data_IF_100994994456
#
_entry.id   IF_100994994456
#
_cell.length_a   1.000
_cell.length_b   1.000
_cell.length_c   1.000
_cell.angle_alpha   90.00
_cell.angle_beta   90.00
_cell.angle_gamma   90.00
#
_symmetry.space_group_name_H-M   'P 1'
#
loop_
_entity.id
_entity.type
_entity.pdbx_description
1 polymer ?
#
# COMPACT_ATOMS: atom_id res chain seq x y z
N UNK A 1 -14.91 -6.82 2.06
CA UNK A 1 -13.65 -6.06 0.85
C UNK A 1 -13.32 -4.62 1.69
N UNK A 2 -12.44 -4.01 2.02
CA UNK A 2 -12.29 -2.62 2.50
C UNK A 2 -11.63 -2.03 1.35
N UNK A 3 -12.45 -0.78 0.84
CA UNK A 3 -11.72 0.22 0.17
C UNK A 3 -11.04 1.70 0.61
N UNK A 4 -9.84 1.69 0.59
CA UNK A 4 -9.21 2.80 1.26
C UNK A 4 -8.79 3.69 0.16
N UNK A 5 -8.66 5.21 0.29
CA UNK A 5 -8.52 6.17 0.07
C UNK A 5 -7.26 6.38 0.60
N UNK A 6 -5.94 6.11 -0.48
CA UNK A 6 -4.59 6.57 -0.62
C UNK A 6 -4.06 7.83 -0.13
N UNK A 7 -4.70 8.93 -1.24
CA UNK A 7 -4.57 10.11 -1.05
C UNK A 7 -5.37 10.67 0.49
N UNK A 8 -5.83 10.34 1.18
CA UNK A 8 -6.57 10.58 2.58
C UNK A 8 -5.86 10.08 3.42
N UNK A 9 -4.93 8.99 3.29
CA UNK A 9 -3.99 8.71 4.23
C UNK A 9 -2.88 9.09 4.05
N UNK A 10 -2.62 10.10 2.88
CA UNK A 10 -1.41 10.83 2.82
C UNK A 10 -1.08 11.98 3.38
N UNK A 11 -2.53 12.26 2.91
CA UNK A 11 -2.66 14.24 3.70
C UNK A 11 -3.28 13.55 5.29
N UNK A 12 -4.16 13.32 5.99
CA UNK A 12 -4.18 12.80 7.12
C UNK A 12 -3.48 12.85 8.06
N UNK A 13 -1.87 12.36 7.89
CA UNK A 13 -1.17 11.84 8.67
C UNK A 13 -0.03 13.23 8.64
N UNK A 14 0.45 13.78 9.67
CA UNK A 14 1.96 14.42 10.22
C UNK A 14 3.39 14.16 9.02
N UNK A 15 3.15 13.04 8.77
CA UNK A 15 4.22 12.93 8.05
C UNK A 15 4.55 11.22 7.22
N UNK A 16 5.22 11.24 6.49
CA UNK A 16 4.90 9.60 5.32
C UNK A 16 5.25 8.64 5.88
N UNK A 17 6.32 8.28 7.29
CA UNK A 17 6.24 7.46 7.83
C UNK A 17 5.00 7.14 8.36
N UNK A 18 4.41 8.01 9.26
CA UNK A 18 3.19 7.23 10.16
C UNK A 18 2.03 7.22 9.04
N UNK A 19 2.04 7.93 7.66
CA UNK A 19 0.90 7.67 6.70
C UNK A 19 1.28 6.11 6.45
N UNK A 20 2.22 5.60 6.26
CA UNK A 20 2.48 4.15 5.44
C UNK A 20 2.42 3.16 7.03
N UNK A 21 2.38 3.91 8.07
CA UNK A 21 2.15 2.42 9.09
C UNK A 21 0.38 2.48 9.67
N UNK A 22 0.04 3.61 9.24
CA UNK A 22 -1.20 3.76 9.05
C UNK A 22 -1.72 2.72 8.25
N UNK A 23 -1.48 2.46 6.73
CA UNK A 23 -2.00 2.10 5.76
C UNK A 23 -1.47 -0.02 6.14
N UNK A 24 -0.01 0.08 6.67
CA UNK A 24 0.05 -0.95 6.75
C UNK A 24 -0.59 -1.68 8.40
N UNK A 25 -1.30 -1.26 8.78
CA UNK A 25 -2.06 -1.62 10.09
C UNK A 25 -3.70 -1.49 9.32
N UNK A 26 -4.14 -0.93 8.34
CA UNK A 26 -5.45 -1.39 8.01
C UNK A 26 -5.39 -2.67 6.86
N UNK A 27 -4.01 -3.42 6.48
CA UNK A 27 -3.44 -4.37 5.72
C UNK A 27 -3.48 -5.70 6.20
N UNK A 28 -2.61 -5.24 7.49
CA UNK A 28 -2.90 -6.46 8.77
C UNK A 28 -4.29 -6.73 8.79
N UNK A 29 -4.96 -5.94 9.50
CA UNK A 29 -6.47 -6.08 9.84
C UNK A 29 -7.27 -6.63 8.78
N UNK A 30 -7.26 -6.25 7.14
CA UNK A 30 -7.73 -7.18 6.27
C UNK A 30 -7.00 -8.67 6.24
N UNK A 31 -5.31 -9.09 6.46
CA UNK A 31 -4.97 -10.30 6.11
C UNK A 31 -5.40 -11.04 7.46
N UNK A 32 -5.57 -10.56 8.33
CA UNK A 32 -5.75 -11.57 10.14
C UNK A 32 -7.71 -11.43 9.63
N UNK A 33 -8.29 -10.86 8.81
CA UNK A 33 -9.86 -10.91 8.80
C UNK A 33 -10.08 -12.08 7.49
N UNK A 34 -9.12 -12.45 6.74
CA UNK A 34 -9.06 -13.16 5.15
C UNK A 34 -9.44 -12.35 4.30
N UNK A 35 -9.50 -11.11 4.43
CA UNK A 35 -10.43 -10.03 3.63
C UNK A 35 -9.49 -9.10 2.88
N UNK A 36 -9.73 -8.31 1.45
CA UNK A 36 -8.64 -7.62 0.73
C UNK A 36 -9.12 -5.85 0.69
N UNK A 37 -7.60 -5.43 0.72
CA UNK A 37 -7.94 -4.02 0.57
C UNK A 37 -8.24 -3.76 -0.90
N UNK A 38 -8.38 -2.71 -1.26
CA UNK A 38 -8.64 -2.27 -2.49
C UNK A 38 -8.16 -0.78 -2.13
N UNK A 39 -7.01 -0.37 -2.90
CA UNK A 39 -6.31 0.63 -2.44
C UNK A 39 -6.56 2.12 -3.89
N UNK A 40 -7.53 2.87 -3.44
CA UNK A 40 -7.83 3.79 -4.37
C UNK A 40 -6.82 5.00 -4.84
N UNK A 41 -6.28 4.99 -5.85
CA UNK A 41 -5.40 6.19 -6.37
C UNK A 41 -5.63 7.06 -6.33
N UNK A 42 -7.05 7.51 -6.68
CA UNK A 42 -7.50 8.46 -6.98
C UNK A 42 -6.97 9.85 -6.29
N UNK A 43 -6.45 11.01 -7.05
CA UNK A 43 -5.66 11.62 -6.75
C UNK A 43 -4.18 11.69 -5.58
N UNK A 44 -4.06 11.09 -5.83
CA UNK A 44 -2.84 10.72 -5.25
C UNK A 44 -1.66 10.48 -6.57
N UNK A 45 -0.60 11.57 -6.27
CA UNK A 45 0.32 12.23 -6.84
C UNK A 45 1.81 11.46 -7.54
N UNK A 46 2.37 10.57 -5.88
CA UNK A 46 3.07 10.07 -6.01
C UNK A 46 3.49 9.61 -4.96
N UNK A 47 4.04 7.69 -4.85
CA UNK A 47 4.17 7.08 -3.67
C UNK A 47 5.67 6.87 -3.29
N UNK A 48 5.91 7.95 -2.56
CA UNK A 48 7.00 8.21 -1.85
C UNK A 48 7.39 6.71 -1.37
N UNK A 49 9.29 6.03 -1.37
CA UNK A 49 9.80 5.17 -1.21
C UNK A 49 9.58 4.95 0.66
N UNK A 50 9.97 6.08 1.12
CA UNK A 50 9.52 5.66 2.42
C UNK A 50 8.06 5.61 3.17
N UNK A 51 7.10 6.22 2.26
CA UNK A 51 5.81 5.37 2.68
C UNK A 51 5.73 3.72 2.27
N UNK A 52 6.45 3.71 1.22
CA UNK A 52 5.87 2.43 0.46
C UNK A 52 6.71 0.78 1.24
N UNK A 53 8.27 1.42 2.08
CA UNK A 53 8.73 0.85 3.10
C UNK A 53 8.10 0.44 4.22
N UNK A 54 7.86 1.72 4.85
CA UNK A 54 6.79 1.16 6.01
C UNK A 54 5.45 0.70 6.04
N UNK A 55 4.88 0.47 4.96
CA UNK A 55 3.81 -0.34 4.53
C UNK A 55 3.98 -1.54 3.70
N UNK A 56 3.54 -1.50 2.37
CA UNK A 56 3.96 -2.49 1.64
C UNK A 56 5.33 -3.20 1.87
N UNK A 57 6.15 -2.76 1.75
CA UNK A 57 7.81 -3.58 2.32
C UNK A 57 7.86 -4.35 3.53
N UNK A 58 6.77 -3.58 4.70
CA UNK A 58 6.42 -4.36 5.67
C UNK A 58 6.04 -5.39 6.01
N UNK A 59 4.72 -5.45 4.68
CA UNK A 59 3.96 -6.71 4.56
C UNK A 59 5.18 -7.74 4.18
N UNK A 60 5.79 -7.36 3.26
CA UNK A 60 6.62 -8.67 2.31
C UNK A 60 7.61 -9.22 3.62
N UNK A 61 8.06 -8.53 4.21
CA UNK A 61 9.29 -8.93 5.25
C UNK A 61 8.44 -9.35 6.52
N UNK A 62 7.45 -9.47 6.80
CA UNK A 62 6.72 -9.81 7.90
C UNK A 62 5.74 -10.63 7.98
N UNK A 63 5.35 -11.24 6.06
CA UNK A 63 4.33 -11.76 5.95
C UNK A 63 4.99 -12.88 4.44
N UNK A 64 5.07 -12.34 3.66
CA UNK A 64 5.33 -12.40 2.22
C UNK A 64 5.02 -11.67 1.12
N UNK A 65 5.58 -11.81 -0.31
CA UNK A 65 5.10 -10.92 -1.23
C UNK A 65 3.83 -11.96 -1.79
N UNK A 66 3.49 -12.64 -1.53
CA UNK A 66 2.02 -13.36 -1.96
C UNK A 66 1.26 -13.50 -1.38
N UNK A 67 1.38 -13.15 0.04
CA UNK A 67 0.72 -12.57 0.96
C UNK A 67 0.05 -10.88 0.62
N UNK A 68 0.84 -10.26 0.14
CA UNK A 68 0.58 -9.12 -0.13
C UNK A 68 -0.25 -8.55 -1.31
N UNK A 69 0.19 -9.80 -2.82
CA UNK A 69 -0.77 -10.20 -3.90
C UNK A 69 -2.08 -10.75 -3.77
N UNK A 70 -2.09 -11.12 -2.33
CA UNK A 70 -3.70 -11.80 -2.53
C UNK A 70 -4.91 -11.01 -2.04
N UNK A 71 -4.30 -10.42 -0.86
CA UNK A 71 -4.65 -8.93 -0.35
C UNK A 71 -5.01 -8.03 -0.43
N UNK A 72 -3.89 -7.14 -1.14
CA UNK A 72 -3.83 -5.78 -2.12
C UNK A 72 -4.08 -5.96 -3.36
N UNK A 73 -5.06 -4.85 -3.61
CA UNK A 73 -5.20 -4.32 -4.97
C UNK A 73 -5.19 -2.63 -5.40
N UNK A 74 -4.77 -2.46 -6.54
CA UNK A 74 -5.33 -0.98 -6.49
C UNK A 74 -6.33 -0.83 -7.61
N UNK A 75 -6.93 0.21 -7.55
CA UNK A 75 -7.89 1.40 -8.08
C UNK A 75 -7.50 2.38 -8.58
N UNK A 76 -8.00 3.11 -9.58
CA UNK A 76 -8.14 4.52 -9.92
C UNK A 76 -6.42 4.70 -10.69
N UNK A 77 -5.91 3.82 -10.50
CA UNK A 77 -4.23 4.44 -10.96
C UNK A 77 -3.84 4.47 -12.04
N UNK A 78 -2.97 5.48 -12.36
CA UNK A 78 -2.40 5.64 -13.58
C UNK A 78 -0.96 4.64 -14.06
N UNK A 79 -0.66 4.47 -15.24
CA UNK A 79 0.43 3.49 -15.68
C UNK A 79 1.39 4.35 -14.46
N UNK A 80 2.09 5.42 -14.48
CA UNK A 80 2.97 5.99 -14.04
C UNK A 80 3.36 4.88 -12.85
N UNK A 81 2.12 5.56 -12.29
CA UNK A 81 1.92 4.76 -11.05
C UNK A 81 2.25 3.01 -10.63
N UNK A 82 1.38 2.28 -11.28
CA UNK A 82 1.36 1.29 -11.70
C UNK A 82 2.94 0.57 -12.05
N UNK A 83 3.57 1.18 -12.68
CA UNK A 83 4.93 0.98 -13.05
C UNK A 83 5.88 1.33 -11.84
N UNK A 84 5.77 2.40 -11.31
CA UNK A 84 6.70 2.86 -10.13
C UNK A 84 6.46 1.70 -9.12
N UNK A 85 5.14 1.14 -8.61
CA UNK A 85 4.71 0.00 -7.76
C UNK A 85 5.56 -1.01 -7.89
N UNK A 86 5.58 -1.37 -9.48
CA UNK A 86 6.22 -2.54 -9.98
C UNK A 86 7.47 -2.45 -9.50
N UNK A 87 7.96 -1.50 -10.33
CA UNK A 87 9.05 -1.75 -10.13
C UNK A 87 10.21 -1.39 -8.49
N UNK A 88 9.30 -0.68 -7.58
CA UNK A 88 9.38 -1.16 -5.91
C UNK A 88 9.44 -2.74 -5.86
N UNK A 89 8.44 -3.49 -6.02
CA UNK A 89 7.69 -4.70 -5.70
C UNK A 89 9.19 -5.63 -6.29
N UNK A 90 9.55 -5.50 -7.60
CA UNK A 90 11.04 -6.10 -8.44
C UNK A 90 11.88 -6.35 -7.65
N UNK A 91 11.67 -4.19 -6.84
CA UNK A 91 13.26 -4.01 -6.42
C UNK A 91 13.37 -4.99 -4.68
N UNK A 92 12.49 -5.43 -4.10
CA UNK A 92 11.80 -6.06 -2.76
C UNK A 92 12.51 -7.51 -2.53
N UNK A 93 12.60 -8.23 -4.25
CA UNK A 93 12.57 -9.49 -4.40
C UNK A 93 14.02 -9.80 -4.85
#
# INVERSE_FOLDING_TARGET
MCIVNVRDILISHANLPDAGAKFYKIIVCAITSGDKVVADMDGVSSLPSIFLNVSLGKIIDEYDMDTLKQHVSFSNITRSQAERLKDYLIRYN
#
